data_IF_015866158939
#
_entry.id   IF_015866158939
#
_cell.length_a   1.000
_cell.length_b   1.000
_cell.length_c   1.000
_cell.angle_alpha   90.00
_cell.angle_beta   90.00
_cell.angle_gamma   90.00
#
_symmetry.space_group_name_H-M   'P 1'
#
loop_
_entity.id
_entity.type
_entity.pdbx_description
1 polymer ?
#
# COMPACT_ATOMS: atom_id res chain seq x y z
N UNK A 1 -48.96 -14.97 0.78
CA UNK A 1 -48.72 -13.58 1.15
C UNK A 1 -46.72 -13.93 1.61
N UNK A 2 -45.75 -13.75 1.12
CA UNK A 2 -44.56 -13.63 0.95
C UNK A 2 -44.59 -11.71 1.35
N UNK A 3 -43.72 -12.01 2.36
CA UNK A 3 -43.62 -10.37 3.30
C UNK A 3 -42.06 -9.69 2.41
N UNK A 4 -42.23 -8.80 1.48
CA UNK A 4 -41.00 -8.62 0.80
C UNK A 4 -40.35 -6.98 2.13
N UNK A 5 -39.30 -7.81 2.49
CA UNK A 5 -38.69 -6.91 3.32
C UNK A 5 -38.09 -6.23 2.53
N UNK A 6 -38.14 -5.15 2.29
CA UNK A 6 -37.11 -3.76 1.35
C UNK A 6 -36.34 -3.33 2.62
N UNK A 7 -35.27 -3.68 2.19
CA UNK A 7 -33.61 -2.88 2.95
C UNK A 7 -33.57 -2.11 2.27
N UNK A 8 -34.26 -0.81 2.73
CA UNK A 8 -33.76 0.62 2.22
C UNK A 8 -32.49 0.57 2.64
N UNK A 9 -31.25 0.58 1.89
CA UNK A 9 -30.09 0.85 2.64
C UNK A 9 -29.37 1.23 1.37
N UNK A 10 -29.02 2.92 1.15
CA UNK A 10 -28.35 3.37 -0.08
C UNK A 10 -26.83 2.00 0.61
N UNK A 11 -26.41 2.18 -1.02
CA UNK A 11 -25.40 1.23 -0.82
C UNK A 11 -24.31 1.95 -0.54
N UNK A 12 -23.65 2.11 0.80
CA UNK A 12 -22.59 3.22 1.00
C UNK A 12 -21.18 3.40 0.12
N UNK A 13 -21.48 1.78 -0.39
CA UNK A 13 -20.29 2.08 -1.34
C UNK A 13 -20.31 2.91 -2.64
N UNK A 14 -21.36 3.10 -3.06
CA UNK A 14 -21.92 4.14 -4.16
C UNK A 14 -21.06 5.66 -3.92
N UNK A 15 -21.02 5.67 -2.80
CA UNK A 15 -20.60 6.88 -2.37
C UNK A 15 -18.91 7.65 -2.43
N UNK A 16 -18.17 5.80 -1.95
CA UNK A 16 -16.68 6.21 -1.98
C UNK A 16 -16.18 5.73 -3.61
N UNK A 17 -16.91 5.74 -4.50
CA UNK A 17 -16.54 5.17 -5.73
C UNK A 17 -16.55 6.81 -6.37
N UNK A 18 -17.29 7.56 -5.83
CA UNK A 18 -17.50 9.21 -6.81
C UNK A 18 -15.84 10.00 -6.47
N UNK A 19 -15.47 9.70 -5.70
CA UNK A 19 -14.14 10.30 -4.91
C UNK A 19 -12.85 9.84 -5.68
N UNK A 20 -12.62 8.87 -6.41
CA UNK A 20 -11.72 8.67 -7.14
C UNK A 20 -12.12 8.64 -8.41
N UNK A 21 -10.99 9.88 -8.86
CA UNK A 21 -11.00 10.26 -10.32
C UNK A 21 -10.00 9.53 -11.27
N UNK A 22 -10.38 8.53 -11.88
CA UNK A 22 -9.76 7.67 -12.77
C UNK A 22 -8.33 8.61 -13.19
N UNK A 23 -7.08 8.24 -13.04
CA UNK A 23 -6.21 9.09 -13.94
C UNK A 23 -6.28 9.03 -15.12
N UNK A 24 -5.54 10.15 -16.23
CA UNK A 24 -6.10 10.06 -17.49
C UNK A 24 -5.79 8.47 -18.22
N UNK A 25 -6.87 8.00 -19.09
CA UNK A 25 -6.65 6.61 -19.88
C UNK A 25 -5.37 6.68 -20.75
N UNK A 26 -4.31 6.63 -20.06
CA UNK A 26 -3.38 6.24 -20.86
C UNK A 26 -2.75 5.38 -21.39
N UNK A 27 -2.55 5.25 -22.79
CA UNK A 27 -2.17 3.77 -22.96
C UNK A 27 -0.51 2.98 -22.45
N UNK A 28 -0.45 2.10 -22.39
CA UNK A 28 0.53 1.34 -22.29
C UNK A 28 2.16 1.54 -22.17
N UNK A 29 2.26 2.09 -23.40
CA UNK A 29 3.38 3.17 -23.94
C UNK A 29 3.19 4.17 -23.35
N UNK A 30 2.57 5.09 -23.20
CA UNK A 30 2.45 6.43 -22.96
C UNK A 30 2.95 6.09 -21.33
N UNK A 31 2.00 5.50 -20.90
CA UNK A 31 2.47 5.21 -19.21
C UNK A 31 4.16 4.56 -18.83
N UNK A 32 4.92 4.00 -20.33
CA UNK A 32 5.96 3.73 -19.79
C UNK A 32 6.62 5.26 -20.34
N UNK A 33 6.47 5.49 -21.17
CA UNK A 33 7.36 6.64 -21.96
C UNK A 33 7.61 7.70 -20.58
N UNK A 34 6.16 8.24 -19.87
CA UNK A 34 6.11 8.87 -18.56
C UNK A 34 7.15 8.40 -17.21
N UNK A 35 6.74 7.06 -17.27
CA UNK A 35 8.06 6.59 -16.17
C UNK A 35 9.00 6.66 -16.53
N UNK A 36 9.55 6.47 -17.76
CA UNK A 36 11.15 6.06 -18.46
C UNK A 36 11.71 7.71 -18.19
N UNK A 37 10.93 8.99 -18.55
CA UNK A 37 10.98 9.97 -18.41
C UNK A 37 11.64 10.69 -17.33
N UNK A 38 10.80 10.16 -16.24
CA UNK A 38 10.41 10.67 -15.03
C UNK A 38 11.77 10.21 -14.32
N UNK A 39 12.13 8.16 -14.30
CA UNK A 39 13.11 7.71 -13.96
C UNK A 39 14.62 8.18 -14.88
N UNK A 40 14.40 8.68 -15.94
CA UNK A 40 16.04 9.78 -16.43
C UNK A 40 16.23 10.98 -15.39
N UNK A 41 15.01 11.68 -14.93
CA UNK A 41 15.44 12.78 -14.48
C UNK A 41 16.20 13.04 -13.04
N UNK A 42 15.77 11.45 -12.86
CA UNK A 42 16.67 11.33 -11.14
C UNK A 42 18.41 10.81 -11.51
N UNK A 43 18.35 11.45 -10.43
CA UNK A 43 20.21 11.13 -10.59
C UNK A 43 20.64 10.03 -10.55
N UNK A 44 19.83 8.88 -9.85
CA UNK A 44 20.14 7.22 -9.72
C UNK A 44 20.56 6.91 -11.10
N UNK A 45 19.75 7.09 -12.22
CA UNK A 45 19.38 6.40 -13.88
C UNK A 45 20.28 7.33 -14.16
N UNK A 46 20.35 8.77 -14.07
CA UNK A 46 21.81 9.39 -14.58
C UNK A 46 23.11 9.17 -14.41
N UNK A 47 23.33 8.62 -13.45
CA UNK A 47 24.81 8.26 -12.90
C UNK A 47 25.08 7.26 -13.08
N UNK A 48 24.29 6.31 -12.98
CA UNK A 48 24.83 4.76 -12.58
C UNK A 48 25.09 3.55 -14.08
N UNK A 49 25.04 4.66 -15.24
CA UNK A 49 25.16 3.97 -16.18
C UNK A 49 24.08 2.96 -16.62
N UNK A 50 22.92 3.14 -16.03
CA UNK A 50 22.00 2.55 -16.03
C UNK A 50 20.86 2.95 -17.19
N UNK A 51 21.06 4.26 -17.59
CA UNK A 51 20.47 5.51 -18.45
C UNK A 51 19.92 4.58 -19.91
N UNK A 52 21.22 3.75 -20.36
CA UNK A 52 21.32 2.90 -21.67
C UNK A 52 20.78 1.99 -21.78
N UNK A 53 20.25 1.03 -20.37
CA UNK A 53 19.16 0.26 -20.32
C UNK A 53 17.48 0.71 -20.48
N UNK A 54 17.77 2.00 -20.17
CA UNK A 54 16.11 2.87 -19.96
C UNK A 54 16.20 3.28 -21.39
N UNK A 55 16.54 3.73 -22.39
CA UNK A 55 16.60 4.37 -23.83
C UNK A 55 16.80 2.98 -24.76
N UNK A 56 17.58 2.15 -24.35
CA UNK A 56 17.40 0.83 -25.40
C UNK A 56 15.71 0.07 -25.51
N UNK A 57 15.12 0.14 -24.05
CA UNK A 57 14.20 -0.52 -23.55
C UNK A 57 12.56 0.60 -24.46
N UNK A 58 11.84 -0.93 -24.88
CA UNK A 58 10.40 -0.34 -25.51
C UNK A 58 9.41 -0.60 -24.29
N UNK A 59 9.70 -1.76 -23.79
CA UNK A 59 9.07 -2.11 -22.94
C UNK A 59 9.15 -2.59 -21.71
N UNK A 60 9.01 -2.23 -20.52
CA UNK A 60 8.49 -2.71 -19.16
C UNK A 60 9.66 -3.67 -19.03
N UNK A 61 9.06 -4.89 -19.43
CA UNK A 61 10.05 -6.42 -19.26
C UNK A 61 11.16 -6.70 -19.51
N UNK A 62 12.13 -5.05 -20.57
CA UNK A 62 13.36 -5.21 -21.06
C UNK A 62 13.90 -4.90 -19.84
N UNK A 63 13.45 -3.63 -19.20
CA UNK A 63 14.39 -3.67 -17.73
C UNK A 63 14.55 -4.33 -17.13
N UNK A 64 15.88 -4.55 -16.20
CA UNK A 64 16.03 -5.45 -15.05
C UNK A 64 15.36 -5.16 -13.54
N UNK A 65 15.07 -5.59 -13.18
CA UNK A 65 14.54 -6.10 -12.07
C UNK A 65 15.27 -4.84 -10.65
N UNK A 66 14.90 -3.81 -10.44
CA UNK A 66 15.12 -2.90 -9.52
C UNK A 66 15.30 -3.86 -7.98
N UNK A 67 16.14 -3.97 -7.45
CA UNK A 67 16.30 -4.80 -5.53
C UNK A 67 15.54 -3.46 -4.45
N UNK A 68 14.80 -3.45 -4.09
CA UNK A 68 14.21 -2.80 -2.83
C UNK A 68 15.26 -1.80 -1.77
N UNK A 69 16.12 -2.93 -1.36
CA UNK A 69 17.12 -2.48 -0.56
C UNK A 69 18.31 -1.66 -1.38
N UNK A 70 18.51 -1.44 -2.46
CA UNK A 70 18.82 0.19 -3.43
C UNK A 70 18.03 0.75 -3.40
N UNK A 71 17.00 0.84 -3.71
CA UNK A 71 15.96 2.41 -3.49
C UNK A 71 16.21 2.87 -2.49
N UNK A 72 16.03 1.36 -1.13
CA UNK A 72 16.18 2.38 0.23
C UNK A 72 17.33 2.96 0.92
N UNK A 73 18.23 1.91 0.64
CA UNK A 73 19.92 2.75 0.61
C UNK A 73 19.93 3.77 -0.04
N UNK A 74 19.40 4.07 -1.37
CA UNK A 74 19.64 5.44 -1.66
C UNK A 74 18.86 6.01 -2.38
N UNK A 75 17.85 6.24 -1.55
CA UNK A 75 16.47 6.90 -1.86
C UNK A 75 16.55 8.57 -2.49
N UNK A 76 17.26 9.21 -1.92
CA UNK A 76 17.66 10.62 -2.30
C UNK A 76 17.68 10.75 -3.46
N UNK A 77 18.31 9.70 -3.96
CA UNK A 77 18.99 9.74 -6.10
C UNK A 77 18.01 9.06 -6.63
N UNK A 78 16.65 8.57 -6.21
CA UNK A 78 15.29 8.45 -6.99
C UNK A 78 14.68 9.45 -6.57
N UNK A 79 14.46 10.33 -6.20
CA UNK A 79 13.40 11.66 -6.15
C UNK A 79 13.91 12.44 -7.78
N UNK A 80 12.94 12.72 -8.38
CA UNK A 80 12.18 12.98 -9.70
C UNK A 80 12.43 14.38 -9.14
N UNK A 81 13.36 15.77 -9.36
CA UNK A 81 13.47 17.06 -9.09
C UNK A 81 11.70 17.85 -9.55
N UNK A 82 11.67 17.46 -11.03
CA UNK A 82 10.71 18.13 -11.51
C UNK A 82 9.58 17.93 -11.06
N UNK A 83 9.19 16.54 -10.40
CA UNK A 83 7.50 16.01 -9.93
C UNK A 83 7.56 17.17 -8.95
N UNK A 84 6.06 17.66 -8.49
CA UNK A 84 6.23 18.29 -6.84
C UNK A 84 6.39 16.53 -6.31
N UNK A 85 6.21 17.39 -4.78
CA UNK A 85 5.81 16.37 -3.60
C UNK A 85 4.26 15.38 -3.59
N UNK A 86 4.19 14.68 -4.16
CA UNK A 86 2.40 13.73 -4.54
C UNK A 86 2.48 13.74 -3.26
N UNK A 87 1.67 13.46 -2.28
CA UNK A 87 1.49 13.09 -1.47
C UNK A 87 0.42 11.99 -1.65
N UNK A 88 0.51 10.59 -1.32
CA UNK A 88 -0.94 9.66 -1.46
C UNK A 88 -2.04 10.16 -0.62
N UNK A 89 -2.98 9.79 -1.39
CA UNK A 89 -4.34 9.81 -0.51
C UNK A 89 -4.72 8.65 0.68
N UNK A 90 -5.06 8.86 1.54
CA UNK A 90 -5.42 8.01 3.03
C UNK A 90 -6.87 7.33 2.25
N UNK A 91 -7.19 6.35 2.17
CA UNK A 91 -8.99 5.70 1.62
C UNK A 91 -9.57 5.28 3.08
N UNK A 92 -10.86 5.74 2.89
CA UNK A 92 -11.63 5.17 4.67
C UNK A 92 -12.50 4.22 4.03
N UNK A 93 -12.26 2.87 5.18
CA UNK A 93 -13.51 2.10 4.28
C UNK A 93 -15.17 2.24 4.00
N UNK A 94 -15.22 3.02 4.58
CA UNK A 94 -16.64 3.99 5.25
C UNK A 94 -16.41 5.22 5.95
N UNK A 95 -18.06 5.97 5.95
CA UNK A 95 -17.50 6.99 6.10
C UNK A 95 -17.47 7.38 7.41
N UNK A 96 -16.68 8.10 8.07
CA UNK A 96 -16.13 8.47 9.70
C UNK A 96 -16.82 9.71 10.39
N UNK A 97 -17.27 10.22 10.80
CA UNK A 97 -16.88 11.76 12.03
C UNK A 97 -15.69 12.13 11.89
N UNK A 98 -15.02 11.31 12.71
CA UNK A 98 -13.63 12.01 12.83
C UNK A 98 -12.26 10.61 13.00
N UNK A 99 -11.22 10.83 12.23
CA UNK A 99 -10.16 9.64 11.98
C UNK A 99 -8.98 10.46 12.55
N UNK A 100 -8.03 9.86 12.97
CA UNK A 100 -6.48 10.55 13.04
C UNK A 100 -5.13 9.44 12.12
N UNK A 101 -4.80 9.90 11.98
CA UNK A 101 -3.41 9.17 10.98
C UNK A 101 -2.22 9.76 12.13
N UNK A 102 -1.29 8.32 11.80
CA UNK A 102 -0.23 8.55 13.04
C UNK A 102 0.82 7.71 12.03
N UNK A 103 2.00 8.75 12.31
CA UNK A 103 3.53 8.74 11.98
C UNK A 103 3.69 8.30 10.54
N UNK A 104 2.86 8.89 9.42
CA UNK A 104 2.86 9.48 7.85
C UNK A 104 2.20 10.47 7.36
N UNK A 105 2.74 10.89 6.19
CA UNK A 105 1.79 12.06 5.78
C UNK A 105 1.27 11.22 4.49
N UNK A 106 0.06 11.76 4.24
CA UNK A 106 -0.57 11.39 3.33
C UNK A 106 -1.90 12.85 3.42
N UNK A 107 -2.43 12.92 1.95
CA UNK A 107 -3.52 13.58 1.95
C UNK A 107 -5.04 12.81 2.52
N UNK A 108 -5.17 13.84 3.27
CA UNK A 108 -6.07 13.30 4.44
C UNK A 108 -7.99 13.93 4.05
N UNK A 109 -9.02 12.84 4.26
CA UNK A 109 -10.16 13.42 4.03
C UNK A 109 -10.38 14.56 5.58
N UNK A 110 -11.48 15.46 5.42
CA UNK A 110 -11.52 16.81 5.88
C UNK A 110 -11.36 16.50 7.54
N UNK A 111 -12.31 15.29 7.94
CA UNK A 111 -12.94 14.86 9.47
C UNK A 111 -11.44 13.82 9.94
N UNK A 112 -10.41 14.01 9.15
CA UNK A 112 -9.18 13.69 9.56
C UNK A 112 -8.11 14.27 10.16
N UNK A 113 -7.62 14.31 10.82
CA UNK A 113 -6.01 14.86 11.52
C UNK A 113 -5.26 14.04 11.57
N UNK A 114 -3.78 14.33 11.92
CA UNK A 114 -2.55 13.89 12.05
C UNK A 114 -1.90 14.17 13.20
N UNK A 115 -0.92 13.10 13.48
CA UNK A 115 -0.25 13.23 14.30
C UNK A 115 1.17 12.40 13.69
N UNK A 116 1.80 14.11 13.75
CA UNK A 116 3.16 13.83 13.14
C UNK A 116 4.36 13.34 13.89
N UNK A 117 5.72 12.37 13.69
CA UNK A 117 6.73 11.70 14.76
C UNK A 117 6.20 10.35 15.25
N UNK A 118 4.92 10.05 15.30
CA UNK A 118 4.16 9.02 15.94
C UNK A 118 4.36 8.85 17.05
N UNK A 119 4.17 10.47 17.79
CA UNK A 119 4.07 10.37 19.93
C UNK A 119 3.01 10.65 19.59
N UNK A 120 2.52 9.40 20.48
CA UNK A 120 1.23 8.78 21.07
C UNK A 120 0.33 9.51 22.20
N UNK A 121 1.22 10.83 22.66
CA UNK A 121 0.77 11.43 23.90
C UNK A 121 -0.76 12.25 23.15
N UNK A 122 -0.64 12.71 21.60
CA UNK A 122 -1.80 13.77 20.93
C UNK A 122 -2.70 12.42 20.85
N UNK A 123 -2.71 11.30 20.79
CA UNK A 123 -4.09 10.35 20.78
C UNK A 123 -3.99 10.15 22.10
N UNK A 124 -4.08 10.38 23.02
CA UNK A 124 -5.06 10.18 24.08
C UNK A 124 -6.48 11.35 24.35
N UNK A 125 -5.70 12.22 23.91
CA UNK A 125 -6.77 13.32 23.93
C UNK A 125 -7.92 13.43 22.36
N UNK A 126 -7.65 12.73 21.55
CA UNK A 126 -7.96 12.79 20.39
C UNK A 126 -9.76 12.10 20.71
N UNK A 127 -10.70 12.86 19.81
CA UNK A 127 -11.83 12.26 19.68
C UNK A 127 -12.10 10.85 18.64
N UNK A 128 -10.46 10.49 18.40
CA UNK A 128 -10.79 9.51 17.48
C UNK A 128 -11.72 8.07 17.27
N UNK A 129 -12.30 8.20 16.22
CA UNK A 129 -13.24 7.02 15.72
C UNK A 129 -12.51 5.71 14.74
N UNK A 130 -11.53 6.26 14.27
CA UNK A 130 -11.41 5.73 13.06
C UNK A 130 -9.63 6.23 13.10
N UNK A 131 -8.71 5.23 13.41
CA UNK A 131 -7.32 5.36 13.49
C UNK A 131 -6.44 4.75 11.97
N UNK A 132 -5.65 5.52 11.48
CA UNK A 132 -4.86 5.19 10.57
C UNK A 132 -3.10 4.88 11.04
N UNK A 133 -2.79 3.78 10.83
CA UNK A 133 -1.28 3.95 10.84
C UNK A 133 -0.80 2.51 10.42
N UNK A 134 0.58 3.25 10.16
CA UNK A 134 1.63 1.85 9.94
C UNK A 134 2.36 0.87 10.81
N UNK A 135 2.66 -0.68 10.87
CA UNK A 135 2.13 -1.29 11.37
C UNK A 135 3.13 -1.24 12.45
N UNK A 136 4.45 -0.64 12.36
CA UNK A 136 5.62 -0.28 13.14
C UNK A 136 4.59 0.61 14.54
N UNK A 137 3.72 1.43 14.24
CA UNK A 137 3.08 2.33 14.77
C UNK A 137 2.24 1.69 16.00
N UNK A 138 1.65 1.20 15.00
CA UNK A 138 0.14 0.20 15.28
C UNK A 138 0.92 -0.98 16.42
N UNK A 139 1.61 -1.34 16.49
CA UNK A 139 2.77 -2.44 17.66
C UNK A 139 2.90 -1.66 18.46
N UNK A 140 3.05 -0.06 18.73
CA UNK A 140 3.65 0.37 19.40
C UNK A 140 2.01 0.70 20.21
N UNK A 141 1.40 1.34 19.57
CA UNK A 141 -0.20 1.71 20.44
C UNK A 141 -0.87 0.41 21.03
N UNK A 142 -0.65 -0.89 20.44
CA UNK A 142 -1.22 -1.91 21.29
C UNK A 142 -0.48 -2.47 22.44
N UNK A 143 0.68 -1.96 22.50
CA UNK A 143 2.03 -2.23 23.49
C UNK A 143 1.57 -1.39 24.53
N UNK A 144 1.28 0.11 24.10
CA UNK A 144 0.74 0.93 25.09
C UNK A 144 -0.82 0.73 26.07
N UNK A 145 -1.48 0.60 25.15
CA UNK A 145 -2.70 0.42 25.48
C UNK A 145 -2.37 -1.17 26.40
N UNK A 146 -2.23 -2.18 26.10
CA UNK A 146 -2.08 -3.29 27.13
C UNK A 146 -1.28 -2.69 28.27
N UNK A 147 -0.25 -1.84 28.33
CA UNK A 147 0.48 -1.70 29.34
C UNK A 147 -0.64 -0.21 30.16
N UNK A 148 -1.52 -0.10 29.79
CA UNK A 148 -2.49 1.03 30.26
C UNK A 148 -1.81 2.37 30.03
N UNK A 149 -0.93 2.98 29.72
CA UNK A 149 -0.49 3.96 29.19
C UNK A 149 -1.11 4.53 27.74
N UNK A 150 -1.72 4.16 27.22
CA UNK A 150 -2.92 5.02 26.18
C UNK A 150 -4.31 4.41 26.66
N UNK A 151 -5.44 4.99 26.33
CA UNK A 151 -6.61 4.40 26.12
C UNK A 151 -7.29 5.40 24.99
N UNK A 152 -7.87 4.52 24.53
CA UNK A 152 -8.59 5.27 23.61
C UNK A 152 -10.35 4.90 23.34
N UNK A 153 -10.56 5.69 24.37
CA UNK A 153 -12.25 5.28 24.68
C UNK A 153 -13.07 5.89 23.35
N UNK A 154 -12.87 6.62 22.34
CA UNK A 154 -13.63 6.93 21.38
C UNK A 154 -13.49 5.99 20.11
N UNK A 155 -12.35 5.17 20.19
CA UNK A 155 -11.99 4.47 18.86
C UNK A 155 -12.93 3.15 19.05
N UNK A 156 -13.92 3.10 17.68
CA UNK A 156 -15.71 2.35 17.35
C UNK A 156 -15.78 2.06 16.59
N UNK A 157 -14.82 2.40 15.74
CA UNK A 157 -15.31 2.40 13.95
C UNK A 157 -14.31 1.37 13.19
N UNK A 158 -13.10 1.75 13.36
CA UNK A 158 -12.25 1.00 12.69
C UNK A 158 -10.71 1.51 12.70
N UNK A 159 -9.73 0.43 12.87
CA UNK A 159 -8.02 0.53 12.14
C UNK A 159 -7.75 0.53 10.46
N UNK A 160 -6.76 1.09 9.99
CA UNK A 160 -6.63 0.83 8.95
C UNK A 160 -5.38 1.12 9.38
N UNK A 161 -4.45 -0.02 8.41
CA UNK A 161 -3.18 -0.58 8.30
C UNK A 161 -2.35 0.35 7.23
N UNK A 162 -1.45 1.00 7.37
CA UNK A 162 -1.11 1.27 6.06
C UNK A 162 0.60 0.89 5.73
N UNK A 163 0.16 -0.05 5.21
CA UNK A 163 1.71 -1.01 4.52
C UNK A 163 2.09 -0.22 3.55
N UNK A 164 3.40 -0.52 3.61
CA UNK A 164 4.63 -0.40 2.25
C UNK A 164 5.61 -0.44 2.28
N UNK A 165 6.14 0.23 1.24
CA UNK A 165 7.15 -0.93 0.63
C UNK A 165 8.93 -0.63 2.25
N UNK A 166 8.94 0.68 2.88
CA UNK A 166 9.07 1.06 4.03
C UNK A 166 8.57 0.94 5.46
N UNK A 167 7.50 0.45 5.10
CA UNK A 167 6.81 0.27 6.88
C UNK A 167 6.96 -0.67 6.76
N UNK A 168 6.87 -1.92 5.90
CA UNK A 168 6.38 -3.02 5.86
C UNK A 168 5.03 -3.55 5.75
N UNK A 169 4.69 -4.95 6.37
CA UNK A 169 3.10 -5.46 5.97
C UNK A 169 3.36 -6.49 7.91
N UNK A 170 1.57 -6.24 7.72
CA UNK A 170 1.56 -7.45 8.87
C UNK A 170 2.11 -8.51 8.48
N UNK A 171 2.07 -8.86 10.44
CA UNK A 171 2.67 -10.18 10.14
C UNK A 171 1.49 -11.67 10.83
N UNK A 172 1.74 -12.29 10.28
CA UNK A 172 0.28 -13.19 10.53
C UNK A 172 0.38 -13.54 11.91
N UNK A 173 -0.60 -13.33 12.00
CA UNK A 173 -2.03 -13.12 13.73
C UNK A 173 -1.55 -11.65 14.41
N UNK A 174 -0.75 -10.79 13.37
CA UNK A 174 -0.74 -9.29 14.02
C UNK A 174 -2.40 -8.61 13.73
N UNK A 175 -2.95 -9.06 12.82
CA UNK A 175 -4.32 -8.61 12.42
C UNK A 175 -5.45 -9.00 13.34
N UNK A 176 -5.33 -10.24 14.36
CA UNK A 176 -6.11 -10.65 15.34
C UNK A 176 -5.38 -10.35 16.62
N UNK A 177 -4.15 -9.75 16.52
CA UNK A 177 -3.72 -9.07 18.00
C UNK A 177 -4.49 -7.46 18.05
N UNK A 178 -4.25 -6.86 16.42
CA UNK A 178 -4.95 -5.34 16.79
C UNK A 178 -5.96 -5.58 17.14
N UNK A 179 -7.31 -6.65 16.29
CA UNK A 179 -8.55 -6.73 16.60
C UNK A 179 -9.10 -6.85 18.24
N UNK A 180 -8.22 -7.77 19.01
CA UNK A 180 -8.68 -7.99 20.13
C UNK A 180 -7.90 -7.06 21.14
N UNK A 181 -6.99 -6.59 20.77
CA UNK A 181 -6.64 -5.24 21.77
C UNK A 181 -7.21 -4.22 20.99
N UNK A 182 -8.03 -3.83 19.82
CA UNK A 182 -8.57 -2.04 19.91
C UNK A 182 -9.68 -2.82 19.16
N UNK A 183 -10.41 -3.36 19.55
CA UNK A 183 -11.89 -4.23 19.60
C UNK A 183 -12.42 -3.87 18.55
N UNK A 184 -11.88 -3.04 17.23
CA UNK A 184 -12.45 -3.07 16.07
C UNK A 184 -12.29 -3.40 14.73
N UNK A 185 -12.69 -3.86 13.96
CA UNK A 185 -12.19 -4.53 12.34
C UNK A 185 -10.97 -3.36 12.03
N UNK A 186 -9.77 -4.35 11.24
CA UNK A 186 -8.80 -4.06 10.84
C UNK A 186 -8.87 -3.71 9.47
N UNK A 187 -8.83 -2.77 8.64
CA UNK A 187 -8.71 -2.50 7.27
C UNK A 187 -7.15 -2.39 6.77
N UNK A 188 -6.59 -3.16 5.76
CA UNK A 188 -5.24 -3.11 5.52
C UNK A 188 -5.51 -2.08 3.90
N UNK A 189 -4.32 -1.93 3.85
CA UNK A 189 -4.06 -0.38 2.58
C UNK A 189 -2.65 -0.99 2.18
N UNK A 190 -2.26 -0.88 1.30
CA UNK A 190 -0.60 -0.87 0.62
C UNK A 190 -0.82 0.51 -0.08
N UNK A 191 0.62 1.63 0.14
CA UNK A 191 1.18 2.30 -0.35
C UNK A 191 2.07 2.21 -0.84
N UNK A 192 2.62 2.82 -2.38
CA UNK A 192 3.42 2.59 -2.79
C UNK A 192 5.01 3.41 -2.09
N UNK A 193 6.08 3.94 -2.85
CA UNK A 193 6.88 4.84 -2.08
C UNK A 193 6.53 6.41 -2.30
N UNK A 194 5.47 6.81 -3.21
CA UNK A 194 5.29 8.67 -3.36
C UNK A 194 4.01 8.12 -1.95
N UNK A 195 3.72 7.22 -1.48
CA UNK A 195 2.37 7.03 -0.90
C UNK A 195 1.14 7.24 -1.45
N UNK A 196 0.76 6.64 -2.81
CA UNK A 196 0.21 6.51 -3.58
C UNK A 196 -0.66 5.27 -3.26
N UNK A 197 -1.69 5.19 -3.27
CA UNK A 197 -2.66 3.97 -3.05
C UNK A 197 -2.54 3.00 -3.82
N UNK A 198 -1.68 1.53 -3.35
CA UNK A 198 -1.52 1.20 -4.80
C UNK A 198 -3.15 -0.38 -4.51
N UNK A 199 -2.93 -0.70 -3.28
CA UNK A 199 -4.23 -1.87 -3.04
C UNK A 199 -4.77 -1.24 -1.59
N UNK A 200 -6.05 -2.02 -1.42
CA UNK A 200 -7.17 -1.73 -0.75
C UNK A 200 -7.98 -2.74 -0.23
N UNK A 201 -8.70 -3.13 0.94
CA UNK A 201 -9.49 -3.81 0.91
C UNK A 201 -10.65 -3.63 1.60
N UNK A 202 -11.50 -4.20 0.80
CA UNK A 202 -13.13 -4.34 0.85
C UNK A 202 -13.59 -4.64 2.58
N UNK A 203 -14.66 -4.33 2.78
CA UNK A 203 -15.79 -4.83 4.44
C UNK A 203 -15.63 -6.58 3.90
N UNK A 204 -15.25 -7.34 3.08
CA UNK A 204 -15.36 -8.80 2.93
C UNK A 204 -14.17 -9.50 3.51
N UNK A 205 -12.95 -8.61 3.25
CA UNK A 205 -11.90 -9.53 3.49
C UNK A 205 -11.17 -10.43 3.41
N UNK A 206 -11.30 -10.36 2.33
CA UNK A 206 -10.98 -11.37 1.58
C UNK A 206 -9.65 -11.25 0.76
N UNK A 207 -8.91 -9.85 1.15
CA UNK A 207 -7.52 -9.61 -0.06
C UNK A 207 -7.73 -8.48 -0.20
N UNK A 208 -6.63 -7.57 -0.35
CA UNK A 208 -6.10 -6.23 -1.35
C UNK A 208 -6.45 -6.32 -2.72
N UNK A 209 -7.64 -5.05 -2.66
CA UNK A 209 -8.07 -5.25 -4.42
C UNK A 209 -6.62 -4.10 -5.08
N UNK A 210 -6.31 -4.61 -5.80
CA UNK A 210 -4.78 -4.16 -6.67
C UNK A 210 -5.02 -3.07 -7.59
N UNK A 211 -5.39 -1.88 -7.56
CA UNK A 211 -5.58 -0.97 -8.63
C UNK A 211 -4.02 -1.13 -9.87
N UNK A 212 -4.60 -2.09 -10.89
CA UNK A 212 -4.04 -1.66 -11.89
C UNK A 212 -3.51 -1.07 -13.16
N UNK A 213 -4.90 -0.12 -12.90
CA UNK A 213 -4.93 1.49 -13.51
C UNK A 213 -3.48 2.57 -12.82
N UNK A 214 -3.51 1.95 -11.50
CA UNK A 214 -1.80 2.90 -11.19
C UNK A 214 -0.62 2.21 -11.23
N UNK A 215 -0.59 0.69 -11.08
CA UNK A 215 0.64 0.28 -11.17
C UNK A 215 0.43 -1.30 -11.87
N UNK A 216 1.75 -1.76 -12.48
CA UNK A 216 1.70 -2.88 -13.15
C UNK A 216 2.40 -3.86 -11.53
N UNK A 217 1.73 -5.16 -11.34
CA UNK A 217 2.35 -6.08 -10.96
C UNK A 217 2.67 -7.25 -11.78
N UNK A 218 4.03 -7.70 -11.86
CA UNK A 218 4.22 -8.62 -12.11
C UNK A 218 4.78 -9.86 -10.70
N UNK A 219 5.03 -11.08 -10.96
CA UNK A 219 5.14 -12.42 -10.09
C UNK A 219 6.78 -12.96 -10.82
N UNK A 220 7.55 -12.71 -10.26
CA UNK A 220 8.70 -13.05 -10.76
C UNK A 220 9.50 -13.96 -9.69
N UNK A 221 9.62 -15.44 -9.81
CA UNK A 221 10.29 -16.58 -9.01
C UNK A 221 9.45 -16.59 -7.63
N UNK A 222 8.17 -16.04 -7.44
CA UNK A 222 7.39 -16.02 -6.58
C UNK A 222 7.16 -14.48 -6.03
N UNK A 223 8.15 -13.73 -6.07
CA UNK A 223 8.12 -12.23 -5.63
C UNK A 223 7.56 -11.30 -6.68
N UNK A 224 6.79 -10.69 -5.75
CA UNK A 224 6.25 -9.85 -6.58
C UNK A 224 7.22 -8.30 -6.62
N UNK A 225 6.78 -7.91 -8.07
CA UNK A 225 7.64 -6.90 -8.82
C UNK A 225 6.35 -5.71 -9.20
N UNK A 226 6.87 -4.58 -8.62
CA UNK A 226 6.12 -3.84 -8.70
C UNK A 226 6.24 -2.66 -9.71
N UNK A 227 5.50 -1.87 -10.40
CA UNK A 227 6.02 -0.79 -11.65
C UNK A 227 5.07 0.47 -10.68
N UNK A 228 5.14 1.57 -10.45
CA UNK A 228 4.02 2.54 -10.21
C UNK A 228 3.78 3.04 -11.68
N UNK A 229 2.62 3.98 -12.07
CA UNK A 229 2.52 4.29 -13.12
C UNK A 229 2.27 6.01 -12.67
N UNK A 230 2.38 6.20 -11.43
CA UNK A 230 2.04 7.54 -10.78
C UNK A 230 2.74 8.23 -9.79
N UNK A 231 3.61 7.17 -9.07
CA UNK A 231 4.48 7.71 -8.75
C UNK A 231 5.80 7.69 -9.10
N UNK A 232 5.61 9.34 -9.35
CA UNK A 232 6.49 9.40 -10.53
C UNK A 232 7.54 10.68 -9.79
N UNK A 233 7.44 10.99 -8.30
CA UNK A 233 8.31 11.23 -7.69
C UNK A 233 9.29 10.72 -6.79
N UNK A 234 9.69 9.09 -7.03
CA UNK A 234 10.44 8.34 -6.83
C UNK A 234 10.16 6.81 -7.77
N UNK A 235 10.26 7.29 -8.96
CA UNK A 235 10.47 6.56 -10.29
C UNK A 235 11.21 4.98 -9.98
N UNK A 236 10.38 3.96 -9.79
CA UNK A 236 11.45 2.74 -9.70
C UNK A 236 10.63 1.57 -10.36
N UNK A 237 11.03 1.65 -11.57
CA UNK A 237 10.50 0.85 -12.79
C UNK A 237 10.89 -0.65 -11.95
N UNK A 238 10.10 -1.93 -12.18
CA UNK A 238 10.24 -3.10 -11.59
C UNK A 238 11.11 -3.41 -10.48
N UNK A 239 10.77 -2.62 -9.14
CA UNK A 239 10.71 -2.55 -8.06
C UNK A 239 10.39 -3.51 -7.28
N UNK A 240 11.55 -5.06 -6.90
CA UNK A 240 11.40 -5.88 -6.15
C UNK A 240 10.79 -5.67 -5.05
N UNK A 241 9.75 -6.27 -4.98
CA UNK A 241 9.08 -6.12 -3.26
C UNK A 241 9.62 -6.08 -2.00
N UNK A 242 10.18 -7.24 -2.09
CA UNK A 242 10.47 -8.66 -1.00
C UNK A 242 9.00 -9.43 -0.70
N UNK A 243 8.52 -8.75 -1.32
CA UNK A 243 6.77 -9.54 -1.13
C UNK A 243 6.30 -10.92 -1.77
N UNK A 244 5.50 -11.70 -1.40
CA UNK A 244 5.28 -12.38 -2.00
C UNK A 244 3.47 -12.42 -2.05
N UNK A 245 2.32 -12.58 -2.91
CA UNK A 245 0.88 -13.00 -2.61
C UNK A 245 0.46 -13.83 -3.80
N UNK A 246 -0.75 -14.87 -3.57
CA UNK A 246 -1.81 -15.20 -4.77
C UNK A 246 -2.33 -13.97 -5.20
N UNK A 247 -2.22 -13.93 -6.41
CA UNK A 247 -2.91 -13.10 -7.52
C UNK A 247 -4.45 -13.65 -8.00
N UNK A 248 -5.53 -12.83 -7.61
CA UNK A 248 -6.63 -13.80 -7.48
C UNK A 248 -7.52 -12.89 -8.25
N UNK A 249 -7.52 -13.36 -10.07
CA UNK A 249 -8.14 -12.75 -11.07
C UNK A 249 -9.96 -12.78 -10.90
N UNK A 250 -10.57 -13.53 -10.01
CA UNK A 250 -11.82 -13.36 -10.13
C UNK A 250 -12.45 -12.10 -9.24
N UNK A 251 -13.97 -11.92 -9.77
CA UNK A 251 -14.29 -10.80 -8.84
C UNK A 251 -14.60 -10.92 -7.57
N UNK A 252 -14.38 -9.98 -6.63
CA UNK A 252 -14.69 -9.83 -5.72
C UNK A 252 -16.29 -9.80 -5.37
N UNK A 253 -16.95 -10.07 -4.33
CA UNK A 253 -18.38 -10.09 -4.18
C UNK A 253 -18.37 -8.93 -3.92
N UNK A 254 -17.71 -7.79 -3.22
CA UNK A 254 -17.34 -6.22 -3.14
C UNK A 254 -18.31 -5.81 -4.32
N UNK A 255 -17.82 -6.07 -5.54
CA UNK A 255 -18.61 -5.85 -7.07
C UNK A 255 -17.20 -5.01 -7.50
N UNK A 256 -16.19 -4.48 -7.01
CA UNK A 256 -14.32 -4.49 -7.03
C UNK A 256 -14.05 -4.88 -8.53
N UNK A 257 -13.73 -4.53 -9.64
CA UNK A 257 -13.40 -5.50 -10.67
C UNK A 257 -11.53 -5.92 -10.65
N UNK A 258 -11.37 -5.28 -9.40
CA UNK A 258 -9.89 -5.13 -9.61
C UNK A 258 -9.60 -6.75 -9.07
N UNK A 259 -8.08 -7.08 -9.74
CA UNK A 259 -7.89 -8.47 -8.74
C UNK A 259 -7.13 -8.58 -7.28
N UNK A 260 -7.41 -9.46 -6.62
CA UNK A 260 -7.10 -9.68 -5.35
C UNK A 260 -5.82 -9.76 -4.69
N UNK A 261 -4.86 -9.29 -4.06
CA UNK A 261 -3.86 -9.60 -3.25
C UNK A 261 -4.66 -10.47 -2.02
N UNK A 262 -4.19 -11.96 -2.30
CA UNK A 262 -3.83 -12.96 -0.75
C UNK A 262 -2.69 -13.31 -0.16
N UNK A 263 -3.40 -13.13 1.22
CA UNK A 263 -1.99 -14.06 1.81
C UNK A 263 -0.61 -13.22 1.49
N UNK A 264 -0.48 -11.71 1.66
CA UNK A 264 0.47 -11.26 1.37
C UNK A 264 1.60 -11.79 2.54
N UNK A 265 2.48 -11.78 2.44
CA UNK A 265 3.74 -12.45 3.32
C UNK A 265 5.38 -11.71 2.63
N UNK A 266 6.25 -12.20 3.51
CA UNK A 266 7.06 -11.77 2.99
C UNK A 266 7.81 -12.78 2.47
N UNK A 267 9.33 -12.35 1.28
CA UNK A 267 9.31 -13.24 -0.30
C UNK A 267 10.94 -13.95 0.44
N UNK A 268 10.78 -15.02 0.35
CA UNK A 268 12.05 -15.96 1.05
C UNK A 268 12.40 -16.77 -0.84
N UNK A 269 13.46 -16.71 -1.25
CA UNK A 269 14.48 -17.00 -1.80
C UNK A 269 14.25 -18.50 -1.79
N UNK A 270 13.76 -19.78 -2.85
CA UNK A 270 14.17 -20.97 -2.46
C UNK A 270 15.49 -21.24 -1.91
N UNK A 271 15.30 -22.26 -1.51
CA UNK A 271 16.78 -22.50 -0.50
C UNK A 271 17.87 -22.99 -2.03
N UNK A 272 18.65 -22.70 -2.18
CA UNK A 272 19.67 -23.57 -2.85
C UNK A 272 19.82 -25.02 -2.64
N UNK A 273 19.61 -25.79 -4.08
CA UNK A 273 19.79 -27.06 -3.26
C UNK A 273 21.12 -27.49 -3.09
N UNK A 274 21.01 -28.19 -1.78
CA UNK A 274 22.39 -28.18 -1.01
C UNK A 274 23.13 -29.33 -1.98
N UNK A 275 24.18 -28.60 -2.53
CA UNK A 275 24.92 -29.93 -3.33
C UNK A 275 25.46 -30.94 -2.21
N UNK A 276 24.68 -31.69 -2.57
CA UNK A 276 24.82 -33.64 -2.20
C UNK A 276 26.40 -33.80 -3.09
N UNK A 277 27.29 -32.88 -2.12
CA UNK A 277 29.09 -33.74 -2.09
C UNK A 277 28.72 -35.33 -2.25
N UNK A 278 28.56 -35.78 -2.99
CA UNK A 278 28.85 -37.43 -3.16
C UNK A 278 30.41 -37.69 -3.27
N UNK A 279 30.44 -38.16 -1.55
CA UNK A 279 31.75 -39.00 -1.55
C UNK A 279 32.36 -40.07 -2.54
N UNK A 280 33.13 -39.58 -3.19
CA UNK A 280 33.53 -41.24 -3.71
C UNK A 280 34.88 -41.99 -3.29
#
# INVERSE_FOLDING_TARGET
MRAVVRVAGNPWWLHTLATFRPGPDLSPEEKFLRLRNAALATPYFSRHGRTKDLLAANHLSQLPVLPLREVLDSRSQFINPAAGSGLGRLRIPFPTVCGTLVGRKLRLPENFSSIENGSLSGLHLSPTRMLAATPSVLRRICAAVNSRFLALPHLCEAVIVIQGLEEGILFPGERDMLWRTLGVPVFEQWVGLDGELLAWECGLHQGLHFQQDRAELEQIRGELVLTSWYGLCSPAPRLATGWTAEIDTRCCRCGDPNPLLRDLGIWQPAAAPKAVFACA
#
